data_IF_371197678161
#
_entry.id   IF_371197678161
#
_cell.length_a   1.000
_cell.length_b   1.000
_cell.length_c   1.000
_cell.angle_alpha   90.00
_cell.angle_beta   90.00
_cell.angle_gamma   90.00
#
_symmetry.space_group_name_H-M   'P 1'
#
loop_
_entity.id
_entity.type
_entity.pdbx_description
1 polymer ?
#
# COMPACT_ATOMS: atom_id res chain seq x y z
N UNK A 1 18.93 -16.78 21.30
CA UNK A 1 19.75 -16.80 19.73
C UNK A 1 20.09 -17.95 19.72
N UNK A 2 20.38 -18.38 18.81
CA UNK A 2 20.48 -19.78 17.98
C UNK A 2 22.08 -19.96 18.16
N UNK A 3 22.60 -20.81 18.75
CA UNK A 3 24.00 -21.25 18.61
C UNK A 3 24.17 -22.28 17.44
N UNK A 4 25.48 -22.27 16.67
CA UNK A 4 25.57 -23.64 15.95
C UNK A 4 25.52 -24.84 16.16
N UNK A 5 24.78 -25.81 15.97
CA UNK A 5 24.80 -27.79 16.25
C UNK A 5 26.01 -28.08 16.35
N UNK A 6 26.79 -27.80 15.24
CA UNK A 6 28.08 -28.60 14.82
C UNK A 6 29.31 -27.41 14.94
N UNK A 7 30.63 -28.04 14.91
CA UNK A 7 31.66 -27.78 14.62
C UNK A 7 32.51 -27.59 13.06
N UNK A 8 31.17 -26.80 12.63
CA UNK A 8 31.04 -25.79 11.56
C UNK A 8 31.06 -24.74 11.61
N UNK A 9 31.65 -24.07 11.36
CA UNK A 9 31.19 -22.35 10.64
C UNK A 9 29.95 -22.03 9.68
N UNK A 10 29.04 -21.49 9.87
CA UNK A 10 27.99 -21.19 9.46
C UNK A 10 28.13 -20.37 8.09
N UNK A 11 27.56 -21.27 7.11
CA UNK A 11 27.86 -20.52 5.33
C UNK A 11 26.95 -19.40 5.29
N UNK A 12 27.24 -18.85 4.56
CA UNK A 12 25.83 -17.77 4.36
C UNK A 12 25.83 -17.53 3.05
N UNK A 13 24.91 -18.16 2.04
CA UNK A 13 25.27 -17.84 0.61
C UNK A 13 24.02 -16.82 0.32
N UNK A 14 24.57 -15.94 -0.80
CA UNK A 14 23.66 -14.69 -1.10
C UNK A 14 23.95 -15.37 -2.95
N UNK A 15 22.67 -14.77 -2.80
CA UNK A 15 21.62 -14.32 -4.59
C UNK A 15 22.33 -13.34 -5.27
N UNK A 16 23.46 -13.83 -6.38
CA UNK A 16 23.92 -12.43 -6.56
C UNK A 16 22.78 -11.66 -7.90
N UNK A 17 21.86 -12.08 -7.98
CA UNK A 17 20.92 -11.76 -9.06
C UNK A 17 19.87 -10.67 -8.15
N UNK A 18 19.56 -11.07 -7.08
CA UNK A 18 18.87 -10.29 -6.36
C UNK A 18 19.88 -9.09 -5.79
N UNK A 19 21.34 -8.76 -5.74
CA UNK A 19 21.73 -8.38 -4.82
C UNK A 19 21.75 -7.63 -6.07
N UNK A 20 21.98 -7.52 -7.50
CA UNK A 20 21.68 -6.61 -8.92
C UNK A 20 20.55 -5.57 -8.34
N UNK A 21 19.16 -6.69 -8.16
CA UNK A 21 17.79 -5.87 -8.51
C UNK A 21 17.86 -4.64 -6.69
N UNK A 22 18.17 -5.10 -6.09
CA UNK A 22 18.24 -4.31 -4.84
C UNK A 22 19.24 -3.26 -4.78
N UNK A 23 20.55 -3.54 -5.51
CA UNK A 23 21.30 -1.85 -6.25
C UNK A 23 20.54 -1.08 -6.70
N UNK A 24 19.73 -1.49 -8.28
CA UNK A 24 19.22 -1.29 -9.03
C UNK A 24 18.03 -0.34 -8.63
N UNK A 25 17.17 -0.66 -7.54
CA UNK A 25 15.54 -0.32 -6.97
C UNK A 25 16.47 0.91 -5.95
N UNK A 26 17.49 0.91 -5.30
CA UNK A 26 18.30 1.90 -4.24
C UNK A 26 18.74 2.60 -5.17
N UNK A 27 19.05 2.85 -6.29
CA UNK A 27 19.98 3.80 -7.31
C UNK A 27 18.53 4.83 -7.64
N UNK A 28 17.33 4.16 -8.26
CA UNK A 28 16.15 4.38 -8.26
C UNK A 28 15.38 5.28 -7.00
N UNK A 29 15.44 4.69 -6.13
CA UNK A 29 15.04 5.67 -4.73
C UNK A 29 15.96 6.18 -4.29
N UNK A 30 17.32 6.75 -4.74
CA UNK A 30 18.26 7.88 -3.94
C UNK A 30 18.10 9.01 -5.36
N UNK A 31 17.32 8.72 -6.87
CA UNK A 31 17.35 9.66 -7.15
C UNK A 31 15.63 10.73 -6.44
N UNK A 32 16.31 12.07 -6.24
CA UNK A 32 15.18 12.96 -5.90
C UNK A 32 13.74 12.79 -6.02
N UNK A 33 13.69 12.86 -7.76
CA UNK A 33 12.58 12.53 -8.38
C UNK A 33 11.65 11.51 -8.05
N UNK A 34 12.49 10.68 -8.14
CA UNK A 34 11.53 8.99 -7.95
C UNK A 34 11.33 8.67 -6.27
N UNK A 35 12.38 9.13 -5.61
CA UNK A 35 11.88 9.31 -4.17
C UNK A 35 10.73 9.92 -3.51
N UNK A 36 10.68 11.22 -3.86
CA UNK A 36 9.44 11.95 -3.44
C UNK A 36 8.13 11.09 -3.77
N UNK A 37 8.22 10.59 -5.38
CA UNK A 37 6.70 9.72 -5.89
C UNK A 37 6.96 8.85 -4.65
N UNK A 38 8.02 8.26 -4.69
CA UNK A 38 7.99 6.77 -3.51
C UNK A 38 7.15 7.09 -1.86
N UNK A 39 8.03 8.63 -1.90
CA UNK A 39 6.96 9.08 0.01
C UNK A 39 5.78 9.38 -0.51
N UNK A 40 5.23 9.82 -1.65
CA UNK A 40 3.45 10.23 -1.58
C UNK A 40 2.90 8.93 -2.27
N UNK A 41 3.40 7.96 -2.70
CA UNK A 41 2.67 6.51 -2.73
C UNK A 41 2.74 5.90 -1.20
N UNK A 42 3.53 5.97 -0.72
CA UNK A 42 3.36 5.61 1.17
C UNK A 42 2.23 6.07 1.37
N UNK A 43 2.03 6.98 1.65
CA UNK A 43 0.96 8.03 2.09
C UNK A 43 -0.20 7.70 1.19
N UNK A 44 -0.77 7.77 -0.05
CA UNK A 44 -1.67 8.02 -0.68
C UNK A 44 -2.24 6.09 -0.98
N UNK A 45 -1.44 5.60 -1.23
CA UNK A 45 -1.61 4.38 -2.36
C UNK A 45 -1.92 3.15 -1.11
N UNK A 46 -0.70 2.47 -0.35
CA UNK A 46 -0.76 2.10 0.69
C UNK A 46 -1.88 1.53 1.40
N UNK A 47 -2.08 3.06 1.80
CA UNK A 47 -3.42 3.29 2.84
C UNK A 47 -4.60 2.49 2.68
N UNK A 48 -4.73 2.85 1.11
CA UNK A 48 -6.19 2.21 0.41
C UNK A 48 -6.52 1.20 -0.06
N UNK A 49 -5.33 0.55 -0.09
CA UNK A 49 -4.98 -1.34 0.09
C UNK A 49 -4.96 -1.95 0.93
N UNK A 50 -4.15 -1.29 2.16
CA UNK A 50 -4.73 -1.81 3.88
C UNK A 50 -5.85 -1.52 4.02
N UNK A 51 -6.49 -0.64 4.04
CA UNK A 51 -8.16 -0.32 4.29
C UNK A 51 -8.89 -1.65 3.48
N UNK A 52 -8.94 -1.72 1.88
CA UNK A 52 -9.11 -2.76 1.17
C UNK A 52 -8.82 -4.24 1.76
N UNK A 53 -7.97 -4.40 2.40
CA UNK A 53 -7.25 -6.12 2.69
C UNK A 53 -7.71 -6.56 4.36
N UNK A 54 -7.52 -5.02 5.05
CA UNK A 54 -7.62 -5.35 6.53
C UNK A 54 -9.06 -5.15 7.19
N UNK A 55 -10.03 -3.79 6.79
CA UNK A 55 -11.09 -2.93 6.78
C UNK A 55 -12.33 -4.05 5.72
N UNK A 56 -12.15 -4.09 4.83
CA UNK A 56 -13.13 -4.61 3.86
C UNK A 56 -12.68 -5.88 3.47
N UNK A 57 -11.94 -6.73 4.28
CA UNK A 57 -11.60 -8.48 3.95
C UNK A 57 -11.29 -8.68 2.79
N UNK A 58 -11.02 -7.88 1.61
CA UNK A 58 -10.51 -8.16 -0.30
C UNK A 58 -9.49 -8.47 -0.31
N UNK A 59 -9.17 -9.74 0.42
CA UNK A 59 -8.48 -11.23 0.36
C UNK A 59 -7.83 -11.41 -1.53
N UNK A 60 -9.40 -12.13 -1.87
CA UNK A 60 -9.70 -12.68 -2.82
C UNK A 60 -10.91 -12.04 -3.70
N UNK A 61 -10.22 -12.13 -5.11
CA UNK A 61 -10.99 -11.63 -6.40
C UNK A 61 -12.07 -13.14 -6.76
N UNK A 62 -13.66 -12.51 -6.93
CA UNK A 62 -14.46 -13.37 -6.88
C UNK A 62 -14.34 -13.88 -8.33
N UNK A 63 -14.10 -13.14 -9.38
CA UNK A 63 -14.02 -13.28 -10.75
C UNK A 63 -12.29 -14.17 -11.30
N UNK A 64 -12.97 -14.76 -12.61
CA UNK A 64 -11.40 -14.83 -13.07
C UNK A 64 -11.38 -14.30 -14.54
N UNK A 65 -10.13 -13.44 -14.76
CA UNK A 65 -9.77 -13.40 -16.35
C UNK A 65 -9.46 -11.67 -15.90
N UNK A 66 -8.05 -11.47 -16.43
CA UNK A 66 -7.58 -10.13 -16.80
C UNK A 66 -8.50 -9.19 -16.05
N UNK A 67 -9.57 -8.94 -17.38
CA UNK A 67 -10.36 -7.66 -17.54
C UNK A 67 -11.19 -7.46 -16.24
N UNK A 68 -11.66 -8.70 -16.08
CA UNK A 68 -12.88 -8.98 -14.96
C UNK A 68 -12.30 -8.49 -13.65
N UNK A 69 -11.01 -8.90 -13.56
CA UNK A 69 -10.46 -8.62 -11.86
C UNK A 69 -10.39 -7.36 -12.07
N UNK A 70 -10.09 -6.44 -13.02
CA UNK A 70 -9.83 -5.17 -13.58
C UNK A 70 -10.99 -4.25 -12.98
N UNK A 71 -11.90 -5.10 -13.42
CA UNK A 71 -13.24 -4.19 -13.17
C UNK A 71 -13.64 -4.43 -11.96
N UNK A 72 -13.41 -5.43 -10.86
CA UNK A 72 -13.57 -5.99 -9.67
C UNK A 72 -13.12 -4.64 -8.62
N UNK A 73 -12.06 -4.77 -9.30
CA UNK A 73 -10.89 -3.79 -8.38
C UNK A 73 -11.65 -2.35 -8.55
N UNK A 74 -11.68 -2.16 -9.78
CA UNK A 74 -12.59 -0.70 -10.26
C UNK A 74 -13.81 -0.56 -9.00
N UNK A 75 -15.01 -1.10 -9.28
CA UNK A 75 -15.69 -1.16 -8.21
C UNK A 75 -14.92 -1.18 -6.57
N UNK A 76 -14.47 -1.76 -5.94
CA UNK A 76 -14.00 -1.87 -5.01
C UNK A 76 -13.44 -0.76 -4.38
N UNK A 77 -12.30 0.21 -5.27
CA UNK A 77 -11.46 1.17 -4.90
C UNK A 77 -12.72 2.48 -5.33
N UNK A 78 -13.86 2.57 -6.16
CA UNK A 78 -15.10 3.06 -6.35
C UNK A 78 -15.50 3.73 -5.20
N UNK A 79 -16.02 2.29 -4.73
CA UNK A 79 -16.73 2.56 -3.24
C UNK A 79 -16.34 2.82 -2.27
N UNK A 80 -14.94 2.83 -1.82
CA UNK A 80 -13.73 3.23 -1.27
C UNK A 80 -13.90 4.97 -0.99
N UNK A 81 -13.33 5.05 -2.14
CA UNK A 81 -13.91 6.52 -2.63
C UNK A 81 -14.75 7.17 -2.38
N UNK A 82 -16.24 6.73 -2.80
CA UNK A 82 -17.90 7.27 -1.75
C UNK A 82 -17.47 7.49 -0.54
N UNK A 83 -17.63 6.27 -0.21
CA UNK A 83 -17.10 6.53 1.77
C UNK A 83 -15.98 7.62 2.00
N UNK A 84 -15.10 7.91 1.37
CA UNK A 84 -14.11 8.47 2.15
C UNK A 84 -14.74 10.24 1.85
N UNK A 85 -15.39 10.43 0.08
CA UNK A 85 -16.36 11.16 -0.27
C UNK A 85 -17.59 12.02 1.13
N UNK A 86 -18.25 10.76 1.40
CA UNK A 86 -19.60 10.98 2.08
C UNK A 86 -18.93 11.70 3.70
N UNK A 87 -17.98 11.21 4.18
CA UNK A 87 -17.31 11.32 5.92
C UNK A 87 -16.82 12.73 5.30
N UNK A 88 -15.93 13.08 4.51
CA UNK A 88 -16.00 14.68 4.09
C UNK A 88 -17.06 15.76 4.12
N UNK A 89 -17.78 15.44 3.42
CA UNK A 89 -19.06 15.87 3.30
C UNK A 89 -19.62 16.21 4.48
N UNK A 90 -20.39 15.17 5.21
CA UNK A 90 -20.13 15.29 6.37
C UNK A 90 -19.51 16.08 7.53
N UNK A 91 -18.45 15.84 7.61
CA UNK A 91 -17.00 16.86 8.59
C UNK A 91 -17.53 18.44 7.90
N UNK A 92 -17.57 19.16 6.62
CA UNK A 92 -17.82 20.01 6.14
C UNK A 92 -18.65 20.77 7.30
N UNK A 93 -20.07 19.61 6.84
CA UNK A 93 -21.32 20.33 7.11
C UNK A 93 -21.68 20.42 8.24
N UNK A 94 -20.41 19.65 9.62
CA UNK A 94 -20.30 19.99 10.94
C UNK A 94 -19.78 21.10 11.28
N UNK A 95 -18.74 21.60 10.29
CA UNK A 95 -18.12 22.46 11.03
C UNK A 95 -18.92 24.15 10.20
N UNK A 96 -19.60 24.09 9.27
CA UNK A 96 -20.78 24.39 8.78
C UNK A 96 -21.46 25.45 10.03
N UNK A 97 -21.84 24.11 10.54
CA UNK A 97 -23.47 24.49 11.72
C UNK A 97 -22.16 25.07 12.86
N UNK A 98 -21.35 24.79 13.23
CA UNK A 98 -20.61 24.98 14.54
C UNK A 98 -20.27 26.58 14.22
N UNK A 99 -19.44 27.12 13.33
CA UNK A 99 -19.64 28.29 12.63
C UNK A 99 -20.77 29.10 12.77
N UNK A 100 -22.01 28.85 12.75
CA UNK A 100 -23.57 29.52 12.92
C UNK A 100 -23.99 29.46 14.01
N UNK A 101 -23.47 28.70 15.05
CA UNK A 101 -24.07 28.98 16.41
C UNK A 101 -22.64 29.45 17.06
N UNK A 102 -22.29 29.89 17.10
CA UNK A 102 -20.68 30.49 17.40
C UNK A 102 -20.91 32.11 17.04
#
# INVERSE_FOLDING_TARGET
CTTAKSDRNRVIQKNGNWDYFKAHVRELLASKETGDIYRRRKIDVEPAFGNLKANLGFTRFSVRGKEKVKNELGFALMAINLRKMTVARQCFNKNRQRNKDA
#
